data_IF_739006756915
#
_entry.id   IF_739006756915
#
_cell.length_a   1.000
_cell.length_b   1.000
_cell.length_c   1.000
_cell.angle_alpha   90.00
_cell.angle_beta   90.00
_cell.angle_gamma   90.00
#
_symmetry.space_group_name_H-M   'P 1'
#
loop_
_entity.id
_entity.type
_entity.pdbx_description
1 polymer ?
#
# COMPACT_ATOMS: atom_id res chain seq x y z
N UNK A 1 -4.03 -0.08 8.14
CA UNK A 1 -4.37 -1.10 9.32
C UNK A 1 -4.61 -2.12 8.77
N UNK A 2 -3.92 -3.36 9.27
CA UNK A 2 -4.07 -5.03 9.20
C UNK A 2 -4.92 -5.53 9.45
N UNK A 3 -5.66 -6.07 8.89
CA UNK A 3 -6.69 -7.01 9.50
C UNK A 3 -6.24 -8.25 9.46
N UNK A 4 -6.70 -9.05 10.26
CA UNK A 4 -6.08 -10.56 10.91
C UNK A 4 -6.63 -11.23 10.17
N UNK A 5 -6.48 -12.58 9.86
CA UNK A 5 -7.83 -13.47 9.69
C UNK A 5 -8.69 -13.75 10.62
N UNK A 6 -9.75 -13.99 9.74
CA UNK A 6 -11.14 -14.41 10.74
C UNK A 6 -12.15 -12.97 11.36
N UNK A 7 -11.35 -11.60 10.86
CA UNK A 7 -11.60 -10.35 11.25
C UNK A 7 -13.31 -10.35 10.20
N UNK A 8 -13.05 -10.61 9.03
CA UNK A 8 -14.00 -10.19 8.37
C UNK A 8 -14.65 -11.55 6.99
N UNK A 9 -16.06 -11.86 7.14
CA UNK A 9 -16.54 -12.66 6.90
C UNK A 9 -15.60 -13.24 5.51
N UNK A 10 -15.39 -14.32 5.12
CA UNK A 10 -14.78 -15.36 3.88
C UNK A 10 -15.59 -14.98 2.35
N UNK A 11 -16.77 -14.55 2.45
CA UNK A 11 -17.19 -13.98 1.73
C UNK A 11 -16.86 -12.44 0.66
N UNK A 12 -16.37 -11.55 1.74
CA UNK A 12 -16.22 -10.76 2.06
C UNK A 12 -14.53 -10.25 0.90
N UNK A 13 -13.55 -11.31 2.19
CA UNK A 13 -12.27 -11.94 1.40
C UNK A 13 -12.53 -12.19 0.12
N UNK A 14 -13.12 -13.04 -0.42
CA UNK A 14 -13.28 -13.78 -2.17
C UNK A 14 -13.36 -12.28 -2.81
N UNK A 15 -14.44 -11.37 -2.86
CA UNK A 15 -14.28 -10.05 -3.61
C UNK A 15 -12.55 -9.26 -3.22
N UNK A 16 -12.45 -8.84 -2.24
CA UNK A 16 -11.45 -8.27 -2.24
C UNK A 16 -10.17 -9.67 -2.91
N UNK A 17 -10.02 -10.59 -2.99
CA UNK A 17 -9.18 -11.20 -3.79
C UNK A 17 -9.43 -10.78 -4.95
N UNK A 18 -10.49 -10.92 -5.64
CA UNK A 18 -11.06 -10.43 -7.48
C UNK A 18 -10.55 -9.05 -7.68
N UNK A 19 -10.44 -8.19 -6.68
CA UNK A 19 -10.22 -6.74 -6.93
C UNK A 19 -8.64 -6.96 -6.74
N UNK A 20 -8.02 -7.56 -5.92
CA UNK A 20 -6.37 -7.57 -6.30
C UNK A 20 -5.82 -8.51 -7.07
N UNK A 21 -6.74 -9.02 -7.98
CA UNK A 21 -5.84 -10.08 -8.98
C UNK A 21 -6.14 -8.84 -9.93
N UNK A 22 -7.49 -8.07 -10.40
CA UNK A 22 -7.92 -7.18 -11.25
C UNK A 22 -6.42 -5.91 -11.19
N UNK A 23 -6.26 -6.12 -9.80
CA UNK A 23 -4.88 -4.63 -9.59
C UNK A 23 -3.94 -5.16 -10.10
N UNK A 24 -3.61 -6.80 -10.08
CA UNK A 24 -2.32 -7.08 -10.14
C UNK A 24 -1.80 -7.17 -11.16
N UNK A 25 -3.16 -7.69 -12.62
CA UNK A 25 -3.10 -7.59 -13.69
C UNK A 25 -2.49 -6.41 -14.40
N UNK A 26 -3.54 -4.87 -13.82
CA UNK A 26 -2.89 -3.51 -14.46
C UNK A 26 -1.82 -3.23 -13.91
N UNK A 27 -1.13 -3.65 -12.52
CA UNK A 27 0.23 -3.32 -12.15
C UNK A 27 1.09 -3.96 -12.85
N UNK A 28 1.42 -5.17 -13.34
CA UNK A 28 2.16 -5.96 -13.87
C UNK A 28 2.24 -5.52 -15.20
N UNK A 29 1.01 -4.88 -15.92
CA UNK A 29 1.41 -4.69 -17.64
C UNK A 29 1.74 -3.05 -17.35
N UNK A 30 1.94 -2.35 -16.22
CA UNK A 30 2.47 -1.20 -15.78
C UNK A 30 3.82 -1.32 -15.86
N UNK A 31 4.33 -2.30 -14.68
CA UNK A 31 5.64 -2.81 -14.98
C UNK A 31 6.32 -3.32 -15.78
N UNK A 32 5.49 -4.35 -16.84
CA UNK A 32 6.44 -4.21 -18.12
C UNK A 32 6.71 -3.01 -19.07
N UNK A 33 5.79 -2.33 -18.85
CA UNK A 33 6.11 -0.53 -19.60
C UNK A 33 7.24 0.14 -19.59
N UNK A 34 7.14 0.21 -17.71
CA UNK A 34 8.14 1.56 -16.55
C UNK A 34 8.78 0.97 -15.94
N UNK A 35 9.22 -0.44 -15.45
CA UNK A 35 10.17 -0.64 -14.99
C UNK A 35 11.33 -1.18 -15.63
N UNK A 36 12.33 -0.74 -15.80
CA UNK A 36 13.78 -1.15 -16.32
C UNK A 36 14.82 -1.42 -15.47
N UNK A 37 16.08 -2.05 -15.99
CA UNK A 37 16.89 -2.43 -14.77
C UNK A 37 17.30 -1.14 -13.80
N UNK A 38 17.33 0.03 -13.78
CA UNK A 38 17.59 0.93 -12.74
C UNK A 38 16.36 1.34 -11.97
N UNK A 39 15.36 0.87 -12.33
CA UNK A 39 13.45 1.36 -11.67
C UNK A 39 13.45 -0.22 -10.74
N UNK A 40 13.71 -1.06 -10.86
CA UNK A 40 14.01 -1.97 -10.25
C UNK A 40 14.11 -2.12 -9.08
N UNK A 41 15.62 -2.28 -8.57
CA UNK A 41 16.59 -1.82 -7.89
C UNK A 41 15.32 -0.75 -7.12
N UNK A 42 15.19 0.11 -7.13
CA UNK A 42 14.61 1.28 -6.51
C UNK A 42 13.45 1.03 -5.69
N UNK A 43 12.68 -0.35 -6.97
CA UNK A 43 11.35 -0.70 -6.01
C UNK A 43 11.76 -1.56 -5.06
N UNK A 44 12.78 -2.34 -5.39
CA UNK A 44 12.86 -3.44 -4.38
C UNK A 44 13.28 -3.01 -3.03
N UNK A 45 14.05 -1.35 -2.84
CA UNK A 45 14.80 -0.65 -1.99
C UNK A 45 14.03 -0.31 -1.49
N UNK A 46 12.46 0.57 -1.78
CA UNK A 46 11.12 1.09 -1.17
C UNK A 46 10.23 0.12 -0.64
N UNK A 47 10.21 -1.17 -1.32
CA UNK A 47 9.68 -2.50 -0.70
C UNK A 47 10.40 -2.88 0.57
N UNK A 48 11.51 -3.27 0.65
CA UNK A 48 11.93 -3.35 2.10
C UNK A 48 12.27 -2.24 3.17
N UNK A 49 12.35 -1.07 2.68
CA UNK A 49 12.08 -0.37 3.72
C UNK A 49 10.68 0.14 4.43
N UNK A 50 9.71 0.02 3.28
CA UNK A 50 8.67 -0.21 3.56
C UNK A 50 7.78 -1.42 4.97
N UNK A 51 8.56 -2.74 4.56
CA UNK A 51 8.58 -3.68 5.47
C UNK A 51 9.13 -3.50 7.01
N UNK A 52 10.02 -2.79 6.88
CA UNK A 52 10.63 -2.04 7.95
C UNK A 52 10.26 -1.43 8.74
N UNK A 53 9.05 -0.18 8.06
CA UNK A 53 8.84 0.62 8.69
C UNK A 53 7.40 0.34 9.18
N UNK A 54 7.53 -0.26 8.60
CA UNK A 54 5.48 -1.41 8.97
C UNK A 54 5.95 -2.44 10.14
N UNK A 55 6.86 -2.51 10.18
CA UNK A 55 6.92 -3.39 11.58
C UNK A 55 7.37 -2.93 13.00
N UNK A 56 7.76 -1.42 12.54
CA UNK A 56 7.19 -0.84 13.48
C UNK A 56 6.30 0.14 14.32
N UNK A 57 4.88 -1.30 14.35
CA UNK A 57 3.62 -0.87 14.76
C UNK A 57 3.21 -0.60 16.13
N UNK A 58 2.36 0.39 16.66
CA UNK A 58 1.95 0.39 17.97
C UNK A 58 0.48 -0.46 17.87
N UNK A 59 0.47 -1.06 18.88
CA UNK A 59 -1.27 -1.54 19.07
C UNK A 59 -2.54 -0.67 19.64
N UNK A 60 -3.01 -0.51 18.50
CA UNK A 60 -4.48 0.13 19.13
C UNK A 60 -5.52 -0.64 19.84
N UNK A 61 -6.10 -0.07 20.43
CA UNK A 61 -7.51 -0.98 21.48
C UNK A 61 -8.18 -1.17 20.02
N UNK A 62 -8.53 -2.49 20.29
CA UNK A 62 -9.93 -3.13 19.62
C UNK A 62 -9.46 -3.95 18.47
N UNK A 63 -8.03 -4.12 18.66
CA UNK A 63 -7.63 -5.35 17.49
C UNK A 63 -6.98 -5.16 16.11
N UNK A 64 -6.38 -3.76 16.37
CA UNK A 64 -5.53 -3.42 14.44
C UNK A 64 -4.55 -2.30 15.43
N UNK A 65 -3.27 -2.36 14.53
CA UNK A 65 -2.33 -1.96 14.80
C UNK A 65 -2.12 -0.07 13.95
N UNK A 66 -1.64 0.52 14.53
CA UNK A 66 -0.91 2.22 14.22
C UNK A 66 -0.20 2.19 13.53
N UNK A 67 0.10 2.40 12.36
CA UNK A 67 2.00 2.03 11.60
C UNK A 67 1.90 3.25 10.72
N UNK A 68 2.83 3.26 10.28
CA UNK A 68 3.22 4.14 8.74
C UNK A 68 3.30 2.63 7.48
N UNK A 69 2.90 3.70 6.71
CA UNK A 69 2.14 2.45 5.75
C UNK A 69 2.95 3.16 4.44
N UNK A 70 3.29 3.94 4.17
CA UNK A 70 4.12 3.86 3.03
C UNK A 70 3.63 4.02 1.37
N UNK A 71 2.49 3.87 1.36
CA UNK A 71 1.52 3.67 -0.09
C UNK A 71 1.94 5.27 -1.03
N UNK A 72 1.43 6.43 -0.33
CA UNK A 72 2.03 7.61 -1.00
C UNK A 72 3.43 8.01 -1.55
N UNK A 73 4.15 7.19 -0.41
CA UNK A 73 5.60 7.69 -0.84
C UNK A 73 5.83 6.61 -2.04
N UNK A 74 6.12 5.06 -2.38
CA UNK A 74 6.23 4.72 -3.38
C UNK A 74 5.22 5.25 -5.19
N UNK A 75 3.76 5.59 -4.42
CA UNK A 75 2.94 6.27 -5.76
C UNK A 75 3.56 7.19 -6.01
N UNK A 76 3.90 8.59 -5.28
CA UNK A 76 4.37 9.38 -5.41
C UNK A 76 5.92 9.18 -6.48
N UNK A 77 6.90 8.28 -6.12
CA UNK A 77 8.22 8.15 -6.69
C UNK A 77 7.91 7.45 -7.64
N UNK A 78 6.97 7.04 -7.88
CA UNK A 78 7.02 5.98 -9.40
C UNK A 78 5.63 6.67 -10.17
N UNK A 79 5.09 8.07 -9.57
CA UNK A 79 4.13 8.82 -10.03
C UNK A 79 3.00 7.80 -10.67
N UNK A 80 2.54 6.46 -9.88
CA UNK A 80 2.04 5.34 -10.34
C UNK A 80 1.43 5.06 -9.64
N UNK A 81 0.02 4.92 -9.08
CA UNK A 81 -0.17 3.51 -7.97
C UNK A 81 -0.08 2.17 -7.96
N UNK A 82 -0.11 1.88 -9.33
CA UNK A 82 0.72 0.61 -9.80
C UNK A 82 1.56 -0.13 -9.07
N UNK A 83 2.48 1.05 -8.87
CA UNK A 83 4.15 0.73 -8.17
C UNK A 83 3.66 0.30 -6.96
N UNK A 84 2.97 0.59 -5.97
CA UNK A 84 1.98 0.62 -4.73
C UNK A 84 1.62 -0.13 -4.65
N UNK A 85 1.07 -1.12 -5.43
CA UNK A 85 0.02 -2.32 -5.53
C UNK A 85 1.51 -3.35 -5.61
N UNK A 86 2.35 -3.69 -6.08
CA UNK A 86 3.37 -4.24 -6.45
C UNK A 86 3.74 -4.35 -4.98
N UNK A 87 4.42 -3.67 -4.76
CA UNK A 87 5.45 -3.37 -3.45
C UNK A 87 4.27 -3.83 -2.37
N UNK A 88 3.01 -3.53 -2.02
CA UNK A 88 2.82 -3.66 -0.80
C UNK A 88 1.50 -4.72 -1.23
N UNK A 89 1.54 -5.51 -2.64
CA UNK A 89 1.57 -7.11 -2.12
C UNK A 89 2.63 -8.01 -1.71
N UNK A 90 3.51 -8.13 -2.01
CA UNK A 90 4.60 -8.55 -2.04
C UNK A 90 5.15 -8.14 -0.55
N UNK A 91 5.26 -6.91 -0.14
CA UNK A 91 5.26 -6.83 1.58
C UNK A 91 4.27 -7.11 2.12
N UNK A 92 3.00 -7.44 2.32
CA UNK A 92 1.91 -7.86 2.90
C UNK A 92 1.55 -9.23 2.99
N UNK A 93 1.89 -9.62 1.79
CA UNK A 93 2.43 -11.62 1.56
C UNK A 93 3.21 -11.83 2.78
N UNK A 94 4.79 -11.24 2.63
CA UNK A 94 5.70 -11.79 3.49
C UNK A 94 5.48 -11.30 4.72
N UNK A 95 4.74 -10.68 5.54
CA UNK A 95 4.26 -10.25 6.45
C UNK A 95 3.43 -11.26 7.38
N UNK A 96 2.60 -11.55 6.09
CA UNK A 96 1.27 -12.55 6.57
C UNK A 96 1.86 -13.91 6.88
N UNK A 97 2.84 -14.23 5.83
CA UNK A 97 3.22 -15.62 5.95
C UNK A 97 4.48 -16.14 7.11
N UNK A 98 5.49 -14.83 6.96
CA UNK A 98 6.79 -15.39 8.06
C UNK A 98 6.69 -14.54 9.24
N UNK A 99 5.23 -13.26 9.33
CA UNK A 99 5.40 -12.58 10.39
C UNK A 99 4.17 -12.77 11.15
N UNK A 100 3.41 -13.50 10.91
CA UNK A 100 1.58 -13.38 11.28
C UNK A 100 1.30 -11.80 11.47
N UNK A 101 1.60 -11.12 10.60
CA UNK A 101 1.11 -9.70 10.58
C UNK A 101 0.35 -9.42 9.73
N UNK A 102 -0.98 -9.25 9.37
CA UNK A 102 -2.13 -9.57 8.60
C UNK A 102 -2.24 -10.76 8.32
N UNK A 103 -3.82 -10.87 7.81
CA UNK A 103 -4.12 -12.44 7.63
C UNK A 103 -4.01 -12.61 6.04
N UNK A 104 -3.58 -13.65 5.65
CA UNK A 104 -3.79 -14.53 4.55
C UNK A 104 -4.84 -14.22 3.66
N UNK A 105 -6.30 -14.49 4.60
CA UNK A 105 -7.67 -14.27 4.13
C UNK A 105 -7.80 -13.19 3.87
N UNK A 106 -7.23 -12.36 4.63
CA UNK A 106 -7.39 -10.82 4.74
C UNK A 106 -6.58 -9.98 3.47
N UNK A 107 -5.65 -10.68 2.87
CA UNK A 107 -4.54 -10.01 2.04
C UNK A 107 -4.98 -9.11 1.00
N UNK A 108 -6.22 -9.27 0.16
CA UNK A 108 -6.72 -8.74 -0.56
C UNK A 108 -7.69 -7.76 -0.07
N UNK A 109 -7.55 -7.36 0.97
CA UNK A 109 -8.74 -6.19 1.76
C UNK A 109 -7.38 -5.36 2.29
N UNK A 110 -6.43 -5.85 2.82
CA UNK A 110 -5.28 -5.01 3.36
C UNK A 110 -4.26 -4.37 2.00
N UNK A 111 -4.25 -5.22 1.28
CA UNK A 111 -3.88 -4.82 -0.03
C UNK A 111 -4.50 -3.43 -0.90
N UNK A 112 -5.87 -3.93 -0.61
CA UNK A 112 -6.61 -3.02 -1.09
C UNK A 112 -6.86 -1.36 -0.41
N UNK A 113 -6.75 -1.79 0.78
CA UNK A 113 -6.65 -0.48 1.86
C UNK A 113 -5.10 0.19 1.83
N UNK A 114 -4.20 -0.74 1.72
CA UNK A 114 -2.71 0.06 1.79
C UNK A 114 -2.48 0.62 0.88
N UNK A 115 -2.53 0.08 0.04
CA UNK A 115 -1.86 0.18 -1.63
C UNK A 115 -2.72 0.68 -2.57
N UNK A 116 -4.08 0.37 -2.56
CA UNK A 116 -4.96 0.95 -3.87
C UNK A 116 -5.74 2.46 -3.03
N UNK A 117 -6.00 1.92 -2.44
CA UNK A 117 -6.93 3.43 -1.64
C UNK A 117 -5.64 4.06 -1.24
N UNK A 118 -4.57 3.85 -0.55
CA UNK A 118 -3.60 4.59 -0.21
C UNK A 118 -2.64 5.01 -0.99
N UNK A 119 -2.42 4.24 -2.19
CA UNK A 119 -1.13 4.78 -3.09
C UNK A 119 -2.24 6.07 -4.41
N UNK A 120 -3.28 5.80 -4.50
CA UNK A 120 -4.34 6.25 -4.97
C UNK A 120 -4.61 7.90 -4.89
N UNK A 121 -4.83 7.42 -3.41
CA UNK A 121 -4.94 8.73 -2.45
C UNK A 121 -3.71 9.70 -2.79
N UNK A 122 -2.86 9.59 -2.40
CA UNK A 122 -1.29 9.95 -2.35
C UNK A 122 -1.26 10.56 -3.52
N UNK A 123 -1.04 10.38 -4.35
CA UNK A 123 -0.88 10.12 -5.92
C UNK A 123 -1.09 11.31 -6.07
N UNK A 124 -3.09 11.71 -6.51
CA UNK A 124 -3.77 12.36 -6.68
C UNK A 124 -3.86 13.91 -6.06
N UNK A 125 -3.96 13.26 -4.43
CA UNK A 125 -3.50 14.81 -3.20
C UNK A 125 -2.32 14.75 -4.04
N UNK A 126 -1.27 14.42 -4.40
CA UNK A 126 0.09 15.20 -4.71
C UNK A 126 0.09 16.19 -5.74
N UNK A 127 -0.32 15.49 -6.66
CA UNK A 127 -0.48 16.06 -8.10
C UNK A 127 -1.29 17.43 -7.98
N UNK A 128 -2.55 17.44 -7.44
CA UNK A 128 -3.58 18.42 -7.06
C UNK A 128 -2.83 20.04 -6.27
N UNK A 129 -1.81 19.30 -5.57
CA UNK A 129 -1.34 20.29 -4.27
C UNK A 129 0.26 20.90 -4.87
N UNK A 130 0.84 19.89 -5.49
CA UNK A 130 2.07 20.78 -5.69
C UNK A 130 2.59 21.93 -6.85
N UNK A 131 1.68 21.59 -7.83
CA UNK A 131 1.71 23.66 -8.10
C UNK A 131 0.78 24.73 -7.45
N UNK A 132 0.54 23.80 -6.20
CA UNK A 132 -0.73 25.12 -5.46
C UNK A 132 0.45 25.52 -4.06
N UNK A 133 1.21 24.47 -3.07
CA UNK A 133 1.82 24.53 -2.30
C UNK A 133 3.09 24.70 -2.23
N UNK A 134 3.55 23.57 -3.59
CA UNK A 134 4.99 23.42 -3.46
C UNK A 134 5.19 22.13 -3.33
N UNK A 135 6.68 21.31 -3.40
CA UNK A 135 6.36 19.69 -3.15
C UNK A 135 6.41 19.00 -2.16
N UNK A 136 7.24 19.29 -1.06
CA UNK A 136 7.72 18.68 0.45
C UNK A 136 5.96 19.36 1.08
N UNK A 137 5.63 20.41 1.19
CA UNK A 137 3.95 20.12 1.39
C UNK A 137 3.24 19.68 0.88
N UNK A 138 3.01 19.42 -0.21
CA UNK A 138 2.11 18.48 -0.61
C UNK A 138 2.46 16.98 -0.44
N UNK A 139 3.45 16.77 -0.52
CA UNK A 139 3.84 14.99 0.03
C UNK A 139 3.48 15.11 1.08
N UNK A 140 3.74 16.20 2.06
CA UNK A 140 2.96 15.58 3.53
C UNK A 140 1.95 15.03 3.49
N UNK A 141 0.62 16.10 2.97
CA UNK A 141 -0.94 16.53 3.14
C UNK A 141 -1.10 15.06 2.52
N UNK A 142 -0.93 14.54 1.03
CA UNK A 142 -1.04 13.29 0.41
C UNK A 142 -0.43 12.22 1.57
N UNK A 143 0.38 12.23 1.71
CA UNK A 143 1.09 10.54 2.84
C UNK A 143 -0.21 11.28 4.11
N UNK A 144 -0.34 11.94 4.63
CA UNK A 144 -1.28 11.91 6.20
C UNK A 144 -2.66 11.95 5.65
N UNK A 145 -3.20 12.34 4.16
CA UNK A 145 -4.74 11.48 4.06
C UNK A 145 -4.30 10.71 3.01
N UNK A 146 -3.62 9.58 2.88
CA UNK A 146 -3.55 8.47 1.92
C UNK A 146 -3.61 7.57 3.36
N UNK A 147 -2.79 7.74 4.94
CA UNK A 147 -2.91 7.00 5.60
C UNK A 147 -4.19 6.97 6.48
N UNK A 148 -4.65 8.13 5.95
CA UNK A 148 -6.16 8.53 7.08
C UNK A 148 -7.52 8.08 6.69
N UNK A 149 -7.39 7.80 5.19
CA UNK A 149 -8.20 7.23 4.21
C UNK A 149 -7.74 5.73 3.95
N UNK A 150 -7.05 5.24 3.99
CA UNK A 150 -6.44 3.58 4.32
C UNK A 150 -6.38 3.23 5.98
N UNK A 151 -7.05 4.18 6.58
CA UNK A 151 -7.12 3.60 8.25
C UNK A 151 -8.63 2.83 8.38
N UNK A 152 -9.18 3.23 7.52
CA UNK A 152 -11.22 2.47 7.86
C UNK A 152 -11.47 1.28 7.33
#
# INVERSE_FOLDING_TARGET
MHIPDGFIPLGQCAIYYVILIIALYFAGKWARANLDEKRIPLLAVLAAGIFAIMSMNMPIPFGTSGHMVGGALVAIVFMAPEAAILVFTAVLLIQALFFGDGGITALGANVFNMAIVGGFVGLYTFKGLQGIIGKYPSAFVAAWLATLVAAV
#
